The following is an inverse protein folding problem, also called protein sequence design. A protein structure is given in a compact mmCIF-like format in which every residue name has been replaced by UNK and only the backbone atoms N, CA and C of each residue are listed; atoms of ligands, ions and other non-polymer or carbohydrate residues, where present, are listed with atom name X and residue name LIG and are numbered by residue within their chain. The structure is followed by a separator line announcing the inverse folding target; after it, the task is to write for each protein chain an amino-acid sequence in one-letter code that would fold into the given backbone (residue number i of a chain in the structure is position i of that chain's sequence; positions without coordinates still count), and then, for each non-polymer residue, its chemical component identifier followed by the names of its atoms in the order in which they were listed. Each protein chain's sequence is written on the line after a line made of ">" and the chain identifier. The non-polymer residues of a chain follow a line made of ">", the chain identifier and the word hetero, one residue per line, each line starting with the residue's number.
data_IF_209286001347
#
_entry.id   IF_209286001347
#
_cell.length_a   1.000
_cell.length_b   1.000
_cell.length_c   1.000
_cell.angle_alpha   90.00
_cell.angle_beta   90.00
_cell.angle_gamma   90.00
#
_symmetry.space_group_name_H-M   'P 1'
#
loop_
_entity.id
_entity.type
_entity.pdbx_description
1 polymer ?
#
# COMPACT_ATOMS: atom_id res chain seq x y z
N UNK A 1 -6.51 -16.50 -29.35
CA UNK A 1 -5.71 -15.48 -28.16
C UNK A 1 -4.47 -16.27 -27.95
N UNK A 2 -3.30 -15.15 -27.67
CA UNK A 2 -2.21 -16.06 -27.05
C UNK A 2 -2.18 -16.47 -25.58
N UNK A 3 -2.10 -17.40 -25.22
CA UNK A 3 -2.14 -18.12 -23.68
C UNK A 3 -1.81 -16.94 -22.85
N UNK A 4 -0.96 -16.31 -22.48
CA UNK A 4 -0.12 -14.85 -21.74
C UNK A 4 -1.16 -13.88 -22.16
N UNK A 5 -1.77 -13.51 -22.41
CA UNK A 5 -2.84 -12.19 -22.50
C UNK A 5 -3.83 -12.90 -22.54
N UNK A 6 -4.37 -13.84 -22.30
CA UNK A 6 -5.68 -14.27 -21.59
C UNK A 6 -5.04 -14.41 -20.19
N UNK A 7 -4.14 -14.54 -19.84
CA UNK A 7 -3.48 -14.75 -18.39
C UNK A 7 -3.63 -12.98 -17.63
N UNK A 8 -3.03 -12.56 -18.92
CA UNK A 8 -3.03 -11.47 -18.56
C UNK A 8 -3.81 -10.48 -18.32
N UNK A 9 -4.74 -10.60 -19.33
CA UNK A 9 -6.41 -9.64 -18.82
C UNK A 9 -7.40 -10.49 -17.73
N UNK A 10 -7.43 -11.66 -17.56
CA UNK A 10 -7.21 -12.53 -15.95
C UNK A 10 -6.77 -11.79 -15.04
N UNK A 11 -5.30 -12.21 -14.71
CA UNK A 11 -4.77 -11.10 -13.45
C UNK A 11 -5.45 -10.17 -13.26
N UNK A 12 -5.22 -8.97 -14.50
CA UNK A 12 -5.49 -8.04 -14.13
C UNK A 12 -6.94 -7.28 -13.64
N UNK A 13 -7.84 -8.20 -13.67
CA UNK A 13 -9.33 -7.74 -13.49
C UNK A 13 -9.23 -8.54 -11.68
N UNK A 14 -7.92 -9.16 -11.78
CA UNK A 14 -8.19 -9.84 -10.16
C UNK A 14 -7.13 -8.79 -9.11
N UNK A 15 -5.76 -7.85 -9.75
CA UNK A 15 -5.40 -7.21 -9.05
C UNK A 15 -6.10 -5.91 -9.04
N UNK A 16 -6.95 -5.15 -9.83
CA UNK A 16 -8.19 -4.60 -9.73
C UNK A 16 -8.78 -4.87 -8.40
N UNK A 17 -9.82 -5.60 -8.64
CA UNK A 17 -10.81 -6.38 -7.05
C UNK A 17 -9.62 -6.13 -6.20
N UNK A 18 -8.84 -7.09 -6.26
CA UNK A 18 -7.72 -7.00 -4.83
C UNK A 18 -7.35 -5.76 -4.60
N UNK A 19 -6.79 -5.01 -5.04
CA UNK A 19 -6.49 -3.50 -4.67
C UNK A 19 -7.52 -2.64 -4.61
N UNK A 20 -8.96 -2.93 -4.94
CA UNK A 20 -10.35 -2.52 -4.57
C UNK A 20 -10.60 -2.59 -2.96
N UNK A 21 -10.47 -4.17 -3.12
CA UNK A 21 -10.55 -5.27 -1.29
C UNK A 21 -9.77 -4.49 -0.80
N UNK A 22 -8.59 -4.15 -0.67
CA UNK A 22 -7.54 -3.69 0.40
C UNK A 22 -8.19 -2.08 0.66
N UNK A 23 -8.66 -1.76 -0.29
CA UNK A 23 -8.16 0.28 0.17
C UNK A 23 -10.00 0.36 0.34
N UNK A 24 -10.91 -0.48 0.03
CA UNK A 24 -12.90 -0.27 0.09
C UNK A 24 -12.43 0.27 1.37
N UNK A 25 -12.03 -0.78 2.68
CA UNK A 25 -12.79 -0.58 3.98
C UNK A 25 -12.24 0.49 4.78
N UNK A 26 -10.45 0.76 4.38
CA UNK A 26 -9.54 1.54 4.97
C UNK A 26 -10.01 2.85 5.48
N UNK A 27 -10.71 3.68 4.61
CA UNK A 27 -11.32 5.27 5.20
C UNK A 27 -12.38 5.42 6.30
N UNK A 28 -13.07 4.28 6.01
CA UNK A 28 -13.93 4.18 7.14
C UNK A 28 -14.24 3.25 8.47
N UNK A 29 -12.98 2.49 8.10
CA UNK A 29 -12.55 1.29 9.26
C UNK A 29 -13.21 1.67 10.93
N UNK A 30 -12.88 3.02 10.77
CA UNK A 30 -12.94 3.38 12.41
C UNK A 30 -14.03 3.91 12.92
N UNK A 31 -15.29 3.77 11.79
CA UNK A 31 -16.77 4.11 11.65
C UNK A 31 -17.46 3.02 12.40
N UNK A 32 -16.52 1.25 11.53
CA UNK A 32 -16.69 -0.12 11.63
C UNK A 32 -16.08 -0.50 13.22
N UNK A 33 -15.18 0.39 14.03
CA UNK A 33 -14.93 -0.33 15.14
C UNK A 33 -15.76 0.44 16.18
N UNK A 34 -16.21 2.06 15.54
CA UNK A 34 -17.28 2.58 16.77
C UNK A 34 -18.90 1.74 16.46
N UNK A 35 -19.38 1.11 15.49
CA UNK A 35 -20.17 0.42 15.94
C UNK A 35 -19.92 -1.28 16.39
N UNK A 36 -18.82 -1.24 17.01
CA UNK A 36 -18.66 -2.93 17.82
C UNK A 36 -19.01 -2.48 18.88
N UNK A 37 -19.31 -1.26 19.14
CA UNK A 37 -19.14 -0.79 20.64
C UNK A 37 -17.88 -0.23 21.37
N UNK A 38 -17.09 0.60 20.76
CA UNK A 38 -16.00 1.41 21.00
C UNK A 38 -15.90 2.39 21.36
N UNK A 39 -16.55 3.50 21.83
CA UNK A 39 -16.98 4.82 22.36
C UNK A 39 -15.93 5.91 22.91
N UNK A 40 -14.79 5.14 23.63
CA UNK A 40 -13.50 6.71 23.68
C UNK A 40 -12.93 6.94 22.53
N UNK A 41 -12.40 8.26 22.37
CA UNK A 41 -11.72 8.81 21.22
C UNK A 41 -10.63 7.92 21.41
N UNK A 42 -9.80 7.41 22.38
CA UNK A 42 -8.51 7.18 22.32
C UNK A 42 -8.33 5.30 21.95
N UNK A 43 -9.44 5.16 22.48
CA UNK A 43 -9.69 3.43 22.08
C UNK A 43 -10.23 3.18 20.70
N UNK A 44 -11.11 4.33 20.08
CA UNK A 44 -11.43 3.60 18.42
C UNK A 44 -10.22 4.60 18.06
N UNK A 45 -9.17 4.95 17.90
CA UNK A 45 -7.98 5.76 17.58
C UNK A 45 -7.05 4.42 17.28
N UNK A 46 -6.99 3.80 18.90
CA UNK A 46 -6.25 2.60 18.87
C UNK A 46 -6.47 0.91 18.25
N UNK A 47 -7.84 1.07 18.36
CA UNK A 47 -8.19 -0.36 17.64
C UNK A 47 -7.85 0.00 16.05
N UNK A 48 -8.40 1.20 15.53
CA UNK A 48 -8.31 1.52 14.39
C UNK A 48 -6.92 1.49 14.16
N UNK A 49 -5.91 1.46 14.56
CA UNK A 49 -4.68 1.55 13.93
C UNK A 49 -4.04 0.07 14.13
N UNK A 50 -4.28 -0.20 15.25
CA UNK A 50 -4.42 -2.02 15.52
C UNK A 50 -4.53 -2.65 14.10
N UNK A 51 -6.08 -2.68 13.85
CA UNK A 51 -6.65 -3.39 13.04
C UNK A 51 -6.64 -2.60 11.61
N UNK A 52 -6.03 -1.79 11.41
CA UNK A 52 -5.13 -1.46 10.19
C UNK A 52 -3.63 -2.39 9.84
N UNK A 53 -3.39 -1.76 10.97
CA UNK A 53 -1.52 -2.41 11.04
C UNK A 53 -1.24 -4.29 11.15
N UNK A 54 -2.67 -4.96 12.19
CA UNK A 54 -2.21 -6.32 11.83
C UNK A 54 -2.43 -7.09 10.60
N UNK A 55 -3.18 -6.47 9.56
CA UNK A 55 -2.96 -7.26 8.40
C UNK A 55 -1.88 -7.18 7.79
N UNK A 56 -0.82 -5.41 7.72
CA UNK A 56 0.13 -5.73 7.06
C UNK A 56 1.21 -6.88 7.99
N UNK A 57 1.43 -6.55 8.89
CA UNK A 57 2.08 -7.59 10.27
C UNK A 57 2.01 -9.26 9.80
N UNK A 58 1.04 -9.33 9.50
CA UNK A 58 0.62 -10.66 9.25
C UNK A 58 1.52 -10.99 7.83
N UNK A 59 0.95 -10.04 7.26
CA UNK A 59 1.33 -10.62 5.84
C UNK A 59 2.80 -10.46 5.66
N UNK A 60 3.32 -9.31 5.86
CA UNK A 60 4.74 -9.48 6.00
C UNK A 60 5.57 -10.33 6.25
N UNK A 61 5.65 -11.18 7.73
CA UNK A 61 5.79 -12.97 8.31
C UNK A 61 5.76 -13.82 7.69
N UNK A 62 4.37 -13.46 6.75
CA UNK A 62 4.15 -14.86 5.92
C UNK A 62 4.67 -14.67 4.55
N UNK A 63 4.69 -13.65 4.21
CA UNK A 63 5.23 -13.52 2.46
C UNK A 63 6.42 -14.14 1.55
N UNK A 64 7.54 -14.22 2.52
CA UNK A 64 8.32 -15.32 2.12
C UNK A 64 8.10 -17.01 2.06
N UNK A 65 7.23 -17.60 3.18
CA UNK A 65 6.64 -18.91 3.13
C UNK A 65 5.38 -18.55 1.57
N UNK A 66 5.29 -18.11 1.32
CA UNK A 66 3.77 -18.26 0.31
C UNK A 66 4.97 -17.67 -0.96
N UNK A 67 5.40 -17.20 -1.38
CA UNK A 67 6.76 -16.79 -2.28
C UNK A 67 7.46 -18.37 -2.42
N UNK A 68 7.87 -18.60 -0.95
CA UNK A 68 8.58 -20.20 -1.66
C UNK A 68 7.70 -21.62 -1.98
N UNK A 69 6.33 -21.27 -1.34
CA UNK A 69 5.11 -22.13 -1.75
C UNK A 69 4.72 -22.27 -3.08
N UNK A 70 4.94 -20.61 -3.87
CA UNK A 70 4.68 -20.26 -4.81
C UNK A 70 5.85 -20.80 -6.43
N UNK A 71 6.81 -20.69 -5.70
CA UNK A 71 8.12 -21.15 -6.08
C UNK A 71 8.25 -23.14 -6.69
N UNK A 72 7.55 -23.81 -5.39
CA UNK A 72 6.99 -25.04 -5.64
C UNK A 72 5.69 -25.68 -6.46
N UNK A 73 4.78 -24.81 -6.11
CA UNK A 73 3.61 -25.18 -6.05
C UNK A 73 2.87 -24.62 -7.40
N UNK A 74 3.37 -23.49 -7.64
CA UNK A 74 2.78 -22.63 -9.16
C UNK A 74 2.37 -21.49 -8.28
N UNK A 75 2.44 -20.82 -9.14
CA UNK A 75 1.67 -19.04 -8.72
C UNK A 75 0.13 -19.31 -9.21
N UNK A 76 -0.49 -20.16 -10.09
CA UNK A 76 -2.30 -19.87 -10.09
C UNK A 76 -2.94 -20.36 -8.59
N UNK A 77 -1.79 -21.77 -8.07
CA UNK A 77 -2.43 -22.20 -7.12
C UNK A 77 -2.70 -20.90 -5.62
N UNK A 78 -1.48 -20.25 -5.68
CA UNK A 78 -1.11 -19.10 -5.07
C UNK A 78 -2.01 -17.71 -5.00
N UNK A 79 -2.52 -17.45 -6.34
CA UNK A 79 -3.10 -16.48 -6.59
C UNK A 79 -5.32 -17.02 -6.00
N UNK A 80 -5.34 -18.68 -6.56
CA UNK A 80 -6.66 -18.90 -5.97
C UNK A 80 -6.51 -19.04 -4.29
N UNK A 81 -5.31 -19.35 -3.90
CA UNK A 81 -5.52 -19.25 -2.24
C UNK A 81 -6.07 -17.67 -2.07
N UNK A 82 -4.82 -17.34 -2.33
CA UNK A 82 -5.43 -15.38 -1.71
C UNK A 82 -6.63 -14.65 -1.50
N UNK A 83 -6.96 -15.29 -3.34
CA UNK A 83 -8.55 -14.60 -3.74
C UNK A 83 -9.79 -15.04 -2.49
N UNK A 84 -9.73 -16.71 -2.60
CA UNK A 84 -10.52 -17.34 -1.43
C UNK A 84 -10.19 -16.71 -0.35
N UNK A 85 -9.26 -17.06 0.27
CA UNK A 85 -8.98 -16.53 1.73
C UNK A 85 -8.97 -15.37 1.96
N UNK A 86 -9.02 -14.10 0.78
CA UNK A 86 -8.99 -12.86 1.41
C UNK A 86 -10.86 -12.74 1.16
N UNK A 87 -11.59 -13.57 0.33
CA UNK A 87 -12.86 -13.13 0.28
C UNK A 87 -13.45 -13.56 1.31
N UNK A 88 -13.24 -15.07 1.99
CA UNK A 88 -13.83 -15.40 2.88
C UNK A 88 -13.45 -14.55 4.34
N UNK A 89 -12.20 -14.40 4.92
CA UNK A 89 -11.80 -13.30 5.84
C UNK A 89 -12.36 -12.33 5.57
N UNK A 90 -12.53 -11.29 4.68
CA UNK A 90 -13.66 -10.41 4.53
C UNK A 90 -15.41 -10.64 4.50
N UNK A 91 -15.23 -11.74 4.19
CA UNK A 91 -16.94 -12.04 4.69
C UNK A 91 -17.19 -11.95 5.82
N UNK A 92 -16.46 -12.80 6.09
CA UNK A 92 -16.69 -12.75 8.01
C UNK A 92 -16.17 -11.75 8.85
N UNK A 93 -15.87 -10.83 8.56
CA UNK A 93 -15.67 -9.64 9.28
C UNK A 93 -17.01 -8.72 8.98
N UNK A 94 -18.06 -8.76 7.65
CA UNK A 94 -18.91 -8.66 8.21
C UNK A 94 -19.94 -9.45 9.47
N UNK A 95 -19.85 -9.90 9.60
CA UNK A 95 -20.58 -10.40 11.03
C UNK A 95 -19.75 -10.60 12.38
N UNK A 96 -18.84 -9.71 12.21
CA UNK A 96 -17.88 -9.42 13.31
C UNK A 96 -19.32 -8.44 14.39
N UNK A 97 -18.88 -8.91 15.90
CA UNK A 97 -19.85 -8.60 16.52
C UNK A 97 -18.79 -7.86 17.97
N UNK A 98 -17.73 -8.33 17.60
CA UNK A 98 -16.50 -7.17 18.91
C UNK A 98 -15.24 -6.92 17.90
N UNK A 99 -14.63 -6.18 18.81
CA UNK A 99 -13.06 -5.45 17.88
C UNK A 99 -12.56 -6.50 17.84
N UNK A 100 -12.22 -7.71 18.77
CA UNK A 100 -11.57 -8.89 18.70
C UNK A 100 -11.81 -9.51 17.89
N UNK A 101 -12.99 -9.88 17.43
CA UNK A 101 -13.23 -10.66 16.14
C UNK A 101 -12.71 -9.83 14.68
N UNK A 102 -12.70 -8.98 14.79
CA UNK A 102 -12.63 -7.87 13.51
C UNK A 102 -10.79 -7.92 13.40
N UNK A 103 -9.66 -7.87 14.67
CA UNK A 103 -8.41 -7.66 14.77
C UNK A 103 -8.20 -9.14 14.27
N UNK A 104 -8.59 -10.06 15.03
CA UNK A 104 -7.99 -11.85 14.52
C UNK A 104 -8.43 -11.82 13.05
N UNK A 105 -9.38 -11.66 12.36
CA UNK A 105 -9.99 -11.31 11.01
C UNK A 105 -9.32 -11.10 9.86
N UNK A 106 -8.90 -9.58 10.65
CA UNK A 106 -7.65 -9.45 10.02
C UNK A 106 -6.61 -9.49 9.64
N UNK A 107 -5.99 -10.27 11.09
CA UNK A 107 -5.02 -11.13 11.07
C UNK A 107 -5.28 -11.96 9.97
N UNK A 108 -6.39 -12.97 9.81
CA UNK A 108 -6.43 -14.08 8.67
C UNK A 108 -6.44 -13.50 7.41
N UNK A 109 -6.65 -12.14 7.31
CA UNK A 109 -6.98 -11.57 6.28
C UNK A 109 -5.16 -11.44 5.36
N UNK A 110 -4.71 -10.58 6.21
CA UNK A 110 -3.06 -10.80 6.21
C UNK A 110 -2.58 -12.03 5.51
N UNK A 111 -2.72 -12.96 6.52
CA UNK A 111 -2.39 -14.86 6.35
C UNK A 111 -2.87 -14.69 4.98
N UNK A 112 -3.60 -14.24 4.77
CA UNK A 112 -4.22 -15.09 2.69
C UNK A 112 -3.95 -14.33 2.18
N UNK A 113 -3.19 -12.98 2.37
CA UNK A 113 -2.94 -11.98 1.47
C UNK A 113 -2.05 -12.26 0.32
N UNK A 114 -1.81 -11.95 -0.80
CA UNK A 114 -0.81 -11.66 -1.90
C UNK A 114 -0.90 -12.39 -3.20
N UNK A 115 -1.93 -11.71 -3.84
CA UNK A 115 -2.37 -11.74 -5.03
C UNK A 115 -1.77 -11.12 -5.65
N UNK A 116 -1.75 -10.00 -5.83
CA UNK A 116 -0.78 -8.89 -6.44
C UNK A 116 0.84 -9.15 -6.93
N UNK A 117 1.32 -9.70 -5.45
CA UNK A 117 2.79 -9.94 -5.82
C UNK A 117 3.16 -11.57 -6.75
N UNK A 118 1.90 -12.23 -6.59
CA UNK A 118 2.28 -13.65 -7.42
C UNK A 118 1.37 -13.51 -8.41
N UNK A 119 0.44 -12.70 -9.13
CA UNK A 119 0.24 -11.98 -10.64
C UNK A 119 1.35 -11.32 -11.25
N UNK A 120 1.95 -10.51 -10.58
CA UNK A 120 3.18 -9.85 -11.15
C UNK A 120 4.02 -11.12 -11.82
N UNK A 121 4.30 -11.83 -10.49
CA UNK A 121 5.65 -13.37 -10.60
C UNK A 121 5.14 -13.98 -11.86
N UNK A 122 3.59 -14.01 -12.27
CA UNK A 122 2.99 -14.49 -13.12
C UNK A 122 3.54 -14.44 -14.57
N UNK A 123 2.41 -12.74 -14.72
CA UNK A 123 2.89 -11.96 -15.64
C UNK A 123 4.34 -11.89 -16.45
N UNK A 124 5.71 -12.24 -15.20
CA UNK A 124 6.68 -11.68 -15.93
C UNK A 124 7.40 -12.72 -16.34
N UNK A 125 6.64 -13.88 -16.01
CA UNK A 125 7.60 -15.36 -16.30
C UNK A 125 6.57 -15.67 -17.59
N UNK A 126 5.56 -15.31 -18.04
CA UNK A 126 4.80 -15.98 -19.44
C UNK A 126 4.91 -14.71 -20.27
N UNK A 127 4.87 -13.91 -20.11
CA UNK A 127 4.81 -12.24 -20.96
C UNK A 127 6.35 -12.60 -22.12
N UNK A 128 6.56 -12.52 -23.30
CA UNK A 128 7.78 -12.36 -24.11
C UNK A 128 8.34 -11.20 -23.52
N UNK A 129 10.07 -11.65 -23.94
CA UNK A 129 10.82 -10.99 -22.92
C UNK A 129 10.07 -8.99 -23.82
N UNK A 130 10.10 -9.05 -25.16
CA UNK A 130 10.45 -7.60 -25.63
C UNK A 130 9.00 -6.89 -25.10
N UNK A 131 7.85 -7.88 -24.41
CA UNK A 131 6.42 -7.06 -24.06
C UNK A 131 6.66 -7.47 -22.21
N UNK A 132 7.47 -7.87 -21.88
CA UNK A 132 7.31 -7.84 -20.29
C UNK A 132 7.00 -6.32 -19.39
N UNK A 133 8.03 -5.55 -20.09
CA UNK A 133 7.68 -4.18 -19.23
C UNK A 133 6.36 -3.41 -19.87
N UNK A 134 5.53 -3.82 -20.97
CA UNK A 134 4.29 -3.89 -20.85
C UNK A 134 3.36 -4.06 -20.38
N UNK A 135 3.42 -5.77 -20.22
CA UNK A 135 2.63 -6.68 -19.46
C UNK A 135 2.54 -5.97 -18.08
N UNK A 136 3.65 -6.07 -17.55
CA UNK A 136 3.46 -5.59 -16.24
C UNK A 136 3.01 -4.01 -15.55
N UNK A 137 3.18 -3.39 -16.28
CA UNK A 137 2.91 -1.67 -16.37
C UNK A 137 1.48 -1.94 -16.67
N UNK A 138 0.61 -2.52 -17.28
CA UNK A 138 -1.03 -2.61 -17.46
C UNK A 138 -1.28 -3.38 -16.54
N UNK A 139 -0.86 -3.93 -15.58
CA UNK A 139 -1.07 -4.68 -14.64
C UNK A 139 -0.90 -4.27 -13.21
N UNK A 140 0.18 -3.35 -13.12
CA UNK A 140 0.01 -1.95 -12.47
C UNK A 140 -0.80 -0.87 -12.25
N UNK A 141 -1.70 -0.71 -13.32
CA UNK A 141 -2.78 -0.35 -13.72
C UNK A 141 -4.29 -0.68 -13.17
N UNK A 142 -4.29 -1.66 -12.89
CA UNK A 142 -5.17 -2.43 -12.68
C UNK A 142 -5.20 -2.19 -11.03
N UNK A 143 -4.19 -2.09 -10.44
CA UNK A 143 -3.71 -2.38 -8.99
C UNK A 143 -4.02 -0.60 -8.74
N UNK A 144 -3.43 0.26 -9.31
CA UNK A 144 -3.71 1.65 -8.68
C UNK A 144 -4.85 1.95 -9.15
N UNK A 145 -6.03 1.75 -9.96
CA UNK A 145 -7.67 1.90 -10.20
C UNK A 145 -8.38 1.15 -9.43
N UNK A 146 -7.71 0.14 -9.04
CA UNK A 146 -8.74 -0.66 -7.57
C UNK A 146 -8.49 0.17 -6.78
N UNK A 147 -7.17 0.85 -6.27
CA UNK A 147 -7.00 1.27 -4.89
C UNK A 147 -7.51 2.43 -4.93
N UNK A 148 -7.49 3.15 -6.23
CA UNK A 148 -8.07 4.63 -6.35
C UNK A 148 -10.05 4.54 -6.14
N UNK A 149 -10.37 3.29 -6.82
CA UNK A 149 -11.70 3.42 -6.92
C UNK A 149 -12.32 2.58 -5.67
N UNK A 150 -11.53 1.68 -5.03
CA UNK A 150 -12.59 1.51 -3.57
C UNK A 150 -12.74 2.61 -2.38
N UNK A 151 -11.72 3.48 -1.57
CA UNK A 151 -12.75 4.33 -1.03
C UNK A 151 -13.78 5.15 -1.59
N UNK A 152 -13.77 5.87 -3.02
CA UNK A 152 -15.22 5.98 -3.42
C UNK A 152 -16.31 5.16 -3.07
N UNK A 153 -15.93 3.61 -3.88
CA UNK A 153 -16.86 2.50 -4.01
C UNK A 153 -17.19 2.21 -2.27
N UNK A 154 -16.38 2.26 -1.61
CA UNK A 154 -16.66 1.51 -0.24
C UNK A 154 -17.66 2.90 0.40
N UNK A 155 -17.09 3.93 0.38
CA UNK A 155 -17.67 4.84 1.39
C UNK A 155 -18.83 5.58 0.52
N UNK A 156 -19.16 5.53 -0.65
CA UNK A 156 -20.67 5.51 -1.59
C UNK A 156 -21.81 3.95 -0.70
N UNK A 157 -21.41 2.83 -0.96
CA UNK A 157 -21.77 1.94 0.24
C UNK A 157 -22.69 2.02 1.47
N UNK A 158 -20.89 2.36 1.77
CA UNK A 158 -21.73 2.15 3.52
C UNK A 158 -22.48 3.64 3.77
N UNK A 159 -22.90 4.70 3.50
CA UNK A 159 -23.60 5.80 3.55
C UNK A 159 -24.78 5.74 3.12
N UNK A 160 -25.23 4.74 2.04
CA UNK A 160 -26.19 4.10 1.61
C UNK A 160 -27.16 2.83 2.15
N UNK A 161 -26.12 1.80 2.45
CA UNK A 161 -26.25 0.80 2.51
C UNK A 161 -25.65 -0.07 3.41
N UNK A 162 -25.31 0.82 4.33
CA UNK A 162 -24.99 0.48 5.51
C UNK A 162 -23.17 -0.02 5.63
N UNK A 163 -22.09 -0.20 6.85
CA UNK A 163 -20.76 -0.15 6.05
C UNK A 163 -20.68 -1.92 6.27
N UNK A 164 -22.00 -2.84 6.44
CA UNK A 164 -21.77 -4.38 6.83
C UNK A 164 -21.88 -5.06 5.10
N UNK A 165 -22.69 -3.93 4.10
CA UNK A 165 -22.46 -4.34 2.99
C UNK A 165 -21.50 -4.34 1.85
N UNK A 166 -20.38 -3.36 2.82
CA UNK A 166 -19.61 -3.12 1.56
C UNK A 166 -18.51 -4.38 2.30
N UNK A 167 -18.58 -4.86 3.14
CA UNK A 167 -17.62 -6.43 3.04
C UNK A 167 -18.13 -7.07 2.21
N UNK A 168 -19.60 -7.84 2.21
CA UNK A 168 -20.47 -8.74 1.27
C UNK A 168 -20.12 -8.32 -0.29
N UNK A 169 -20.27 -7.23 -0.52
CA UNK A 169 -19.48 -6.87 -1.58
C UNK A 169 -18.53 -7.16 -2.07
N UNK A 170 -17.53 -6.55 -1.28
CA UNK A 170 -16.14 -7.03 -1.37
C UNK A 170 -15.82 -8.27 -1.56
N UNK A 171 -16.08 -9.25 -0.53
CA UNK A 171 -15.95 -10.44 -0.70
C UNK A 171 -16.37 -11.34 -1.38
N UNK A 172 -17.66 -10.59 -2.54
CA UNK A 172 -18.28 -11.01 -4.00
C UNK A 172 -17.60 -10.82 -4.94
N UNK A 173 -16.39 -9.79 -5.46
CA UNK A 173 -15.62 -8.95 -5.99
C UNK A 173 -14.56 -10.30 -5.88
N UNK A 174 -13.75 -10.66 -4.70
CA UNK A 174 -12.88 -11.62 -4.50
C UNK A 174 -13.65 -12.63 -5.06
N UNK A 175 -14.69 -13.67 -4.67
CA UNK A 175 -14.87 -14.53 -5.07
C UNK A 175 -14.94 -14.74 -6.66
N UNK A 176 -15.64 -13.77 -7.59
CA UNK A 176 -15.62 -13.19 -9.11
C UNK A 176 -13.57 -13.38 -9.62
N UNK A 177 -12.77 -12.41 -8.81
CA UNK A 177 -11.32 -12.91 -9.23
C UNK A 177 -11.08 -14.44 -9.25
N UNK A 178 -11.66 -15.08 -7.74
CA UNK A 178 -11.25 -16.48 -7.77
C UNK A 178 -12.09 -17.18 -8.62
N UNK A 179 -12.98 -17.24 -9.46
CA UNK A 179 -13.94 -17.80 -10.47
C UNK A 179 -13.22 -17.55 -11.33
N UNK A 180 -13.10 -16.53 -11.98
CA UNK A 180 -11.77 -15.89 -13.12
C UNK A 180 -10.35 -16.42 -13.16
N UNK A 181 -9.58 -16.62 -12.28
CA UNK A 181 -8.68 -17.00 -11.68
C UNK A 181 -8.33 -18.90 -12.25
N UNK A 182 -10.02 -19.60 -11.30
CA UNK A 182 -10.30 -20.91 -11.55
C UNK A 182 -9.86 -21.41 -12.90
N UNK A 183 -11.15 -20.54 -13.69
CA UNK A 183 -10.96 -21.23 -14.85
C UNK A 183 -10.54 -20.47 -16.22
N UNK A 184 -9.88 -19.54 -16.03
CA UNK A 184 -9.80 -18.48 -17.24
C UNK A 184 -7.75 -18.48 -17.14
N UNK A 185 -7.33 -18.55 -16.28
CA UNK A 185 -5.29 -18.82 -15.62
C UNK A 185 -5.28 -20.21 -16.05
N UNK A 186 -4.43 -20.12 -17.03
CA UNK A 186 -3.79 -21.46 -17.56
C UNK A 186 -2.10 -21.31 -17.35
N UNK A 187 -1.90 -22.24 -16.09
CA UNK A 187 0.03 -22.32 -16.04
C UNK A 187 1.00 -22.85 -16.98
N UNK A 188 1.26 -23.05 -17.56
CA UNK A 188 2.35 -23.54 -17.85
C UNK A 188 3.60 -24.44 -17.25
N UNK A 189 3.55 -25.70 -17.15
CA UNK A 189 4.82 -26.18 -16.02
C UNK A 189 6.22 -25.53 -16.54
N UNK A 190 7.08 -24.81 -15.14
CA UNK A 190 7.88 -24.64 -14.82
C UNK A 190 9.27 -25.16 -15.37
N UNK A 191 10.25 -25.05 -15.77
CA UNK A 191 11.92 -25.70 -15.09
C UNK A 191 11.85 -25.11 -13.88
N UNK A 192 12.21 -25.96 -12.62
CA UNK A 192 12.69 -25.50 -11.49
C UNK A 192 13.80 -25.33 -11.57
N UNK A 193 13.41 -23.46 -10.78
CA UNK A 193 14.99 -23.36 -10.89
C UNK A 193 15.60 -23.68 -9.91
N UNK A 194 17.00 -23.90 -10.35
CA UNK A 194 17.96 -24.84 -9.13
C UNK A 194 18.31 -23.04 -8.31
N UNK A 195 18.62 -23.82 -7.43
CA UNK A 195 18.73 -23.01 -5.69
C UNK A 195 19.85 -22.55 -5.87
N UNK A 196 19.93 -21.46 -6.74
CA UNK A 196 21.20 -20.52 -7.15
C UNK A 196 21.97 -19.79 -5.90
N UNK A 197 22.87 -20.04 -5.76
CA UNK A 197 23.44 -20.02 -4.44
C UNK A 197 23.08 -18.72 -3.72
N UNK A 198 22.60 -18.62 -2.77
CA UNK A 198 21.77 -18.39 -1.53
C UNK A 198 23.03 -16.82 -1.21
N UNK A 199 24.09 -15.95 -1.23
CA UNK A 199 24.72 -15.13 -0.87
C UNK A 199 24.04 -14.79 0.85
N UNK A 200 24.60 -14.91 1.45
CA UNK A 200 24.19 -13.97 2.66
C UNK A 200 23.88 -12.57 2.69
N UNK A 201 23.04 -12.13 3.50
CA UNK A 201 22.75 -11.14 3.53
C UNK A 201 23.78 -9.89 4.07
N UNK A 202 24.90 -10.33 4.74
CA UNK A 202 26.50 -9.77 4.86
C UNK A 202 26.91 -9.51 3.49
N UNK A 203 27.25 -10.57 2.86
CA UNK A 203 27.90 -10.62 1.52
C UNK A 203 26.98 -9.71 0.54
N UNK A 204 25.89 -9.75 0.09
CA UNK A 204 24.76 -8.52 -0.59
C UNK A 204 25.26 -7.00 -0.08
N UNK A 205 25.48 -6.61 1.02
CA UNK A 205 25.62 -5.53 1.80
C UNK A 205 27.27 -5.29 1.19
N UNK A 206 28.32 -6.17 1.49
CA UNK A 206 29.78 -6.11 1.16
C UNK A 206 29.98 -5.99 -0.37
N UNK A 207 28.90 -6.18 -1.36
CA UNK A 207 29.06 -5.99 -2.64
C UNK A 207 28.21 -4.59 -3.32
N UNK A 208 27.88 -3.50 -2.27
CA UNK A 208 27.37 -2.49 -2.36
C UNK A 208 28.87 -1.51 -2.55
N UNK A 209 28.76 -0.47 -3.44
CA UNK A 209 29.57 1.10 -3.69
C UNK A 209 29.50 1.76 -2.51
N UNK A 210 27.99 1.72 -1.80
CA UNK A 210 27.40 2.59 -0.83
C UNK A 210 26.22 2.50 -0.11
N UNK A 211 27.08 1.04 0.68
CA UNK A 211 25.56 0.81 1.55
C UNK A 211 25.02 1.56 2.55
N UNK A 212 25.25 2.48 2.83
CA UNK A 212 25.07 3.63 3.98
C UNK A 212 23.91 4.04 3.24
N UNK A 213 23.88 4.54 2.07
CA UNK A 213 23.48 5.41 0.88
C UNK A 213 21.85 4.07 0.67
N UNK A 214 21.87 2.81 0.16
CA UNK A 214 21.00 1.67 -0.13
C UNK A 214 20.20 1.75 1.52
N UNK A 215 20.75 1.50 2.64
CA UNK A 215 20.01 1.37 3.71
C UNK A 215 19.42 2.80 3.99
N UNK A 216 19.34 4.19 4.09
CA UNK A 216 18.99 5.39 3.71
C UNK A 216 17.71 5.56 2.73
N UNK A 217 18.15 5.05 2.10
CA UNK A 217 16.42 4.97 0.87
C UNK A 217 15.83 3.49 1.04
N UNK A 218 15.98 2.76 1.69
CA UNK A 218 15.33 1.63 2.29
C UNK A 218 14.31 2.36 3.61
N UNK A 219 15.18 3.07 4.50
CA UNK A 219 14.25 4.01 5.11
C UNK A 219 13.32 4.98 4.86
N UNK A 220 13.46 5.28 3.80
CA UNK A 220 13.13 6.72 3.19
C UNK A 220 11.45 5.99 2.58
N UNK A 221 11.93 4.83 1.95
CA UNK A 221 10.54 3.66 1.31
C UNK A 221 9.72 4.00 2.58
N UNK A 222 10.18 2.70 3.96
CA UNK A 222 9.76 2.75 4.90
C UNK A 222 8.88 4.42 5.45
N UNK A 223 9.10 5.37 5.37
CA UNK A 223 9.11 6.54 5.97
C UNK A 223 7.93 7.22 5.24
N UNK A 224 7.89 7.30 3.80
CA UNK A 224 7.05 7.20 2.77
C UNK A 224 5.43 6.27 2.79
N UNK A 225 5.46 5.13 3.60
CA UNK A 225 4.26 4.62 3.51
C UNK A 225 4.12 4.59 4.90
N UNK A 226 4.66 5.00 5.97
CA UNK A 226 4.51 5.07 7.57
C UNK A 226 3.91 6.51 7.39
N UNK A 227 4.10 7.12 6.47
CA UNK A 227 3.16 9.14 6.31
C UNK A 227 2.02 8.28 5.35
N UNK A 228 1.59 7.95 4.21
CA UNK A 228 0.66 6.94 3.86
C UNK A 228 -0.61 6.41 4.96
N UNK A 229 0.70 5.41 5.81
CA UNK A 229 -0.62 4.91 6.56
C UNK A 229 -0.99 5.43 7.75
N UNK A 230 -0.09 6.73 8.37
CA UNK A 230 -1.14 7.53 9.76
C UNK A 230 -2.25 8.26 9.50
N UNK A 231 -2.43 8.68 8.41
CA UNK A 231 -3.92 8.81 8.51
C UNK A 231 -4.90 8.20 8.00
N UNK A 232 -4.30 6.84 8.05
CA UNK A 232 -5.77 6.36 7.24
C UNK A 232 -7.12 6.06 8.40
N UNK A 233 -6.09 5.86 10.09
CA UNK A 233 -6.99 4.80 11.52
C UNK A 233 -7.80 6.18 11.70
N UNK A 234 -7.08 7.80 11.60
CA UNK A 234 -7.94 8.82 11.68
C UNK A 234 -8.86 9.91 10.59
N UNK A 235 -8.65 9.39 9.15
CA UNK A 235 -9.40 9.85 8.54
C UNK A 235 -10.89 10.17 8.79
N UNK A 236 -11.75 9.41 8.76
CA UNK A 236 -12.89 9.55 8.89
C UNK A 236 -13.44 9.97 10.22
N UNK A 237 -12.32 9.94 11.37
CA UNK A 237 -13.47 10.52 12.82
C UNK A 237 -12.26 12.09 12.75
N UNK A 238 -11.44 12.49 12.21
CA UNK A 238 -10.77 13.83 11.67
C UNK A 238 -11.94 14.41 11.09
N UNK A 239 -12.78 13.95 10.20
CA UNK A 239 -14.02 14.34 9.39
C UNK A 239 -14.91 14.56 9.69
N UNK A 240 -15.20 13.68 10.87
CA UNK A 240 -16.47 13.64 11.19
C UNK A 240 -16.36 14.65 12.61
N UNK A 241 -14.97 14.88 12.93
CA UNK A 241 -15.14 16.17 14.19
C UNK A 241 -15.20 17.17 13.54
N UNK A 242 -14.89 17.06 12.07
CA UNK A 242 -15.47 18.85 11.44
C UNK A 242 -16.59 19.26 10.73
N UNK A 243 -17.62 18.03 10.65
CA UNK A 243 -18.66 18.02 10.06
C UNK A 243 -19.69 17.38 10.98
N UNK A 244 -19.62 17.45 12.08
CA UNK A 244 -20.62 16.50 13.03
C UNK A 244 -21.99 15.86 12.60
N UNK A 245 -23.02 16.96 11.73
CA UNK A 245 -24.30 16.97 11.29
C UNK A 245 -24.17 16.43 9.78
N UNK A 246 -23.24 16.00 9.11
CA UNK A 246 -23.07 15.31 8.26
C UNK A 246 -23.20 13.79 8.11
N UNK A 247 -24.56 13.70 6.61
CA UNK A 247 -24.75 12.10 7.15
C UNK A 247 -23.80 11.38 6.11
N UNK A 248 -22.97 11.77 5.28
CA UNK A 248 -22.23 11.34 3.95
C UNK A 248 -20.61 11.47 4.29
N UNK A 249 -20.28 10.74 6.00
CA UNK A 249 -18.88 10.53 6.61
C UNK A 249 -18.36 9.82 5.64
N UNK A 250 -18.36 8.72 5.26
CA UNK A 250 -17.89 7.44 4.73
C UNK A 250 -17.33 8.09 3.58
N UNK A 251 -18.34 8.47 2.78
CA UNK A 251 -18.07 8.78 1.24
C UNK A 251 -17.48 10.04 1.15
N UNK A 252 -17.24 10.89 2.01
CA UNK A 252 -16.46 11.79 1.83
C UNK A 252 -14.88 11.76 2.52
N UNK A 253 -14.68 10.73 3.24
CA UNK A 253 -13.76 10.14 3.79
C UNK A 253 -12.93 9.13 2.50
N UNK A 254 -13.78 8.71 1.80
CA UNK A 254 -13.40 7.39 0.55
C UNK A 254 -12.62 8.59 -0.02
N UNK A 255 -13.53 9.95 -0.53
CA UNK A 255 -13.33 10.83 -1.74
C UNK A 255 -11.74 11.42 -1.15
N UNK A 256 -11.73 12.12 0.00
CA UNK A 256 -10.57 12.63 0.41
C UNK A 256 -8.88 11.61 0.55
N UNK A 257 -9.84 10.32 0.79
CA UNK A 257 -8.63 9.16 0.60
C UNK A 257 -8.29 8.55 -0.90
N UNK A 258 -9.12 8.83 -2.00
CA UNK A 258 -8.80 8.38 -3.03
C UNK A 258 -8.27 10.05 -3.74
N UNK A 259 -7.95 11.05 -3.66
CA UNK A 259 -7.78 12.27 -4.16
C UNK A 259 -6.29 11.98 -4.45
N UNK A 260 -4.99 11.39 -3.47
CA UNK A 260 -3.56 11.61 -3.42
C UNK A 260 -3.45 10.68 -4.49
N UNK A 261 -4.39 9.56 -4.51
CA UNK A 261 -4.34 8.33 -5.93
C UNK A 261 -4.62 8.93 -6.90
N UNK A 262 -5.34 9.62 -7.12
CA UNK A 262 -5.88 10.49 -8.85
C UNK A 262 -4.18 11.46 -9.04
N UNK A 263 -4.42 12.43 -8.14
CA UNK A 263 -3.35 13.46 -8.26
C UNK A 263 -1.74 12.81 -8.48
N UNK A 264 -1.29 11.73 -8.09
CA UNK A 264 -0.64 11.03 -8.31
C UNK A 264 -0.03 10.31 -9.67
N UNK A 265 -1.68 9.45 -10.33
CA UNK A 265 -1.07 9.41 -11.36
C UNK A 265 -0.99 10.32 -12.44
N UNK A 266 -1.09 11.77 -12.17
CA UNK A 266 -1.06 12.36 -13.24
C UNK A 266 0.12 13.21 -12.92
N UNK A 267 0.85 12.82 -11.64
CA UNK A 267 2.01 13.58 -11.82
C UNK A 267 3.17 12.61 -11.96
N UNK A 268 3.07 11.04 -11.37
CA UNK A 268 4.53 10.68 -11.77
C UNK A 268 4.98 10.06 -13.30
N UNK A 269 4.04 10.43 -14.37
CA UNK A 269 4.89 10.44 -15.44
C UNK A 269 5.74 11.46 -15.65
N UNK A 270 5.21 12.85 -15.29
CA UNK A 270 5.76 13.88 -15.80
C UNK A 270 7.01 14.32 -14.77
N UNK A 271 6.70 13.96 -13.20
CA UNK A 271 7.80 14.19 -12.35
C UNK A 271 9.14 13.15 -12.76
N UNK A 272 8.82 11.91 -12.98
CA UNK A 272 9.71 10.84 -13.54
C UNK A 272 10.60 11.46 -14.41
N UNK A 273 10.05 12.21 -15.71
CA UNK A 273 10.82 12.64 -16.69
C UNK A 273 11.74 13.73 -16.42
N UNK A 274 11.17 14.58 -15.71
CA UNK A 274 11.37 15.50 -14.90
C UNK A 274 12.97 15.49 -13.71
N UNK A 275 13.02 14.06 -13.25
CA UNK A 275 14.21 13.38 -12.83
C UNK A 275 15.21 13.17 -13.31
N UNK A 276 14.90 12.22 -14.62
CA UNK A 276 16.18 12.32 -15.84
C UNK A 276 16.68 13.35 -16.18
N UNK A 277 15.51 14.52 -15.90
CA UNK A 277 16.94 15.82 -16.68
C UNK A 277 17.92 16.69 -15.70
N UNK A 278 16.97 16.44 -14.34
CA UNK A 278 17.51 17.43 -13.38
C UNK A 278 18.29 16.39 -12.32
N UNK A 279 18.18 15.10 -12.02
CA UNK A 279 18.54 14.31 -11.43
C UNK A 279 17.40 13.95 -10.26
N UNK A 280 17.38 12.46 -9.87
CA UNK A 280 15.97 11.86 -9.55
C UNK A 280 16.52 12.19 -8.29
N UNK A 281 17.79 12.10 -7.70
CA UNK A 281 17.77 12.63 -5.73
C UNK A 281 17.49 13.69 -5.80
N UNK A 282 17.27 14.82 -6.85
CA UNK A 282 16.89 16.23 -6.00
C UNK A 282 15.36 15.92 -6.26
N UNK A 283 14.76 15.29 -7.17
CA UNK A 283 12.97 15.63 -7.26
C UNK A 283 12.52 14.74 -5.99
N UNK A 284 13.24 13.39 -5.56
CA UNK A 284 12.93 12.63 -3.91
C UNK A 284 13.15 13.84 -2.94
N UNK A 285 14.01 14.85 -3.11
CA UNK A 285 14.41 15.75 -1.80
C UNK A 285 13.58 16.93 -1.87
N UNK A 286 13.14 17.12 -3.15
CA UNK A 286 12.04 18.23 -3.53
C UNK A 286 10.58 18.11 -3.08
N UNK A 287 10.45 16.55 -2.90
CA UNK A 287 8.70 15.97 -3.06
C UNK A 287 8.72 15.82 -1.25
N UNK A 288 9.82 15.58 -0.76
CA UNK A 288 9.49 15.03 0.82
C UNK A 288 9.83 16.56 1.39
N UNK A 289 10.63 17.50 1.25
CA UNK A 289 10.38 19.23 1.50
C UNK A 289 8.70 19.49 1.12
N UNK A 290 7.96 19.38 -0.09
CA UNK A 290 6.72 19.45 -0.45
C UNK A 290 5.90 18.77 1.05
N UNK A 291 6.19 17.68 0.87
CA UNK A 291 5.25 16.68 1.83
C UNK A 291 5.30 17.10 3.24
N UNK A 292 6.98 17.45 3.88
CA UNK A 292 6.68 18.26 5.41
C UNK A 292 5.75 19.59 5.55
N UNK A 293 5.50 20.34 4.51
CA UNK A 293 4.95 21.49 4.44
C UNK A 293 3.30 21.25 4.46
N UNK A 294 3.20 20.25 3.49
CA UNK A 294 1.74 20.11 3.58
C UNK A 294 1.28 19.38 4.45
N UNK A 295 1.79 18.13 5.26
CA UNK A 295 1.82 17.78 6.34
C UNK A 295 1.54 18.81 7.41
N UNK A 296 2.73 19.58 8.05
CA UNK A 296 2.38 20.62 8.77
C UNK A 296 0.89 21.52 8.27
N UNK A 297 0.69 22.06 7.54
CA UNK A 297 -0.73 22.41 6.50
C UNK A 297 -1.68 21.64 6.78
N UNK A 298 -1.92 20.32 6.86
CA UNK A 298 -2.81 19.74 7.34
C UNK A 298 -3.28 19.83 9.02
N UNK A 299 -2.36 20.45 9.80
CA UNK A 299 -2.84 20.45 11.21
C UNK A 299 -3.76 21.58 11.64
N UNK A 300 -3.65 22.47 10.43
CA UNK A 300 -4.22 23.28 10.67
C UNK A 300 -5.65 24.07 10.00
N UNK A 301 -5.93 22.19 9.29
CA UNK A 301 -7.34 22.20 8.38
C UNK A 301 -8.52 22.17 9.73
N UNK A 302 -9.86 23.33 9.16
CA UNK A 302 -10.97 23.51 9.80
C UNK A 302 -12.14 23.07 8.84
N UNK A 303 -11.77 22.51 7.80
CA UNK A 303 -12.97 22.23 6.94
C UNK A 303 -12.38 21.09 5.69
N UNK A 304 -13.15 19.97 5.28
CA UNK A 304 -12.92 18.56 4.49
C UNK A 304 -12.48 18.90 3.47
N UNK A 305 -12.83 20.38 3.20
CA UNK A 305 -12.34 20.49 1.37
C UNK A 305 -11.24 21.50 1.56
N UNK A 306 -10.43 21.66 2.40
CA UNK A 306 -8.92 22.27 2.96
C UNK A 306 -8.17 20.77 2.99
N UNK A 307 -8.32 20.21 3.51
CA UNK A 307 -7.84 18.13 3.61
C UNK A 307 -7.81 18.20 2.52
N UNK A 308 -8.88 17.51 1.39
CA UNK A 308 -9.13 17.69 0.59
C UNK A 308 -8.13 18.22 -0.55
N UNK A 309 -8.04 19.35 -0.74
CA UNK A 309 -7.25 20.18 -1.58
C UNK A 309 -5.68 19.83 -1.22
N UNK A 310 -5.07 19.53 0.27
CA UNK A 310 -4.14 19.72 0.57
C UNK A 310 -3.03 18.27 0.27
N UNK A 311 -4.43 17.51 0.51
CA UNK A 311 -3.93 15.90 -0.16
C UNK A 311 -4.09 15.56 -1.73
N UNK A 312 -4.58 16.39 -1.90
CA UNK A 312 -4.44 16.40 -3.64
C UNK A 312 -3.27 16.87 -3.84
N UNK A 313 -2.34 17.94 -3.56
CA UNK A 313 -1.01 18.37 -3.48
C UNK A 313 -0.01 17.40 -2.87
N UNK A 314 -0.60 17.07 -2.30
CA UNK A 314 0.92 15.70 -1.35
C UNK A 314 0.46 14.38 -2.14
N UNK A 315 -0.10 14.18 -3.10
CA UNK A 315 -0.39 13.14 -3.76
C UNK A 315 0.00 13.25 -5.11
N UNK A 316 0.39 15.00 -5.78
CA UNK A 316 1.05 15.18 -6.59
C UNK A 316 2.41 15.00 -5.94
N UNK A 317 3.02 15.21 -4.60
CA UNK A 317 4.81 14.79 -4.70
C UNK A 317 4.96 13.29 -4.54
N UNK A 318 3.70 12.89 -4.03
CA UNK A 318 3.64 10.98 -3.57
C UNK A 318 3.87 10.38 -4.81
N UNK A 319 3.55 10.64 -5.93
CA UNK A 319 3.61 10.06 -7.92
C UNK A 319 5.13 10.25 -7.71
N UNK A 320 6.19 10.66 -7.54
CA UNK A 320 7.61 10.97 -7.93
C UNK A 320 8.23 10.07 -6.86
N UNK A 321 7.63 9.81 -5.32
CA UNK A 321 8.49 9.41 -4.14
C UNK A 321 9.22 7.90 -4.54
N UNK A 322 8.11 6.96 -4.37
CA UNK A 322 8.62 5.71 -4.30
C UNK A 322 9.48 5.60 -5.99
N UNK A 323 8.96 6.02 -7.13
CA UNK A 323 9.78 5.78 -8.16
C UNK A 323 11.25 6.26 -8.18
N UNK A 324 11.14 6.83 -7.86
CA UNK A 324 12.50 7.98 -7.70
C UNK A 324 13.46 7.55 -6.46
N UNK A 325 12.53 6.03 -5.39
CA UNK A 325 13.43 6.02 -4.36
C UNK A 325 14.15 4.52 -5.06
N UNK A 326 13.14 3.85 -6.05
CA UNK A 326 13.39 2.23 -6.66
C UNK A 326 14.53 2.58 -7.94
N UNK A 327 14.52 3.81 -8.71
CA UNK A 327 15.45 4.63 -9.45
C UNK A 327 16.89 4.33 -9.10
N UNK A 328 16.99 5.08 -7.92
CA UNK A 328 18.19 5.21 -7.07
C UNK A 328 18.37 3.93 -6.42
N UNK A 329 18.47 3.18 -6.14
CA UNK A 329 18.18 1.70 -5.41
C UNK A 329 18.70 1.11 -7.43
N UNK A 330 17.89 0.66 -7.98
CA UNK A 330 18.46 0.67 -9.14
C UNK A 330 19.75 1.14 -9.69
N UNK A 331 20.05 2.37 -9.68
CA UNK A 331 21.49 2.59 -9.77
C UNK A 331 22.79 2.66 -8.78
N UNK A 332 22.25 2.31 -7.89
CA UNK A 332 23.40 1.54 -6.76
C UNK A 332 23.40 0.77 -6.10
N UNK A 333 23.01 -0.48 -7.10
CA UNK A 333 23.10 -1.86 -6.88
C UNK A 333 23.53 -2.29 -8.45
N UNK A 334 24.61 -3.66 -8.05
CA UNK A 334 24.44 -4.37 -9.20
C UNK A 334 23.26 -5.30 -9.77
N UNK A 335 23.19 -5.81 -10.86
CA UNK A 335 22.52 -6.60 -11.43
C UNK A 335 22.65 -8.30 -10.61
N UNK A 336 23.75 -8.48 -10.18
CA UNK A 336 23.60 -10.05 -9.46
C UNK A 336 23.12 -9.99 -8.25
N UNK A 337 22.82 -8.60 -7.48
CA UNK A 337 22.38 -8.67 -6.09
C UNK A 337 20.78 -7.43 -6.09
N UNK A 338 20.32 -7.08 -7.22
CA UNK A 338 18.86 -5.88 -7.37
C UNK A 338 18.09 -6.85 -6.97
N UNK A 339 17.51 -7.89 -7.41
CA UNK A 339 16.36 -8.42 -7.11
C UNK A 339 16.12 -8.98 -5.32
N UNK A 340 17.29 -8.69 -4.55
CA UNK A 340 17.62 -9.34 -3.14
C UNK A 340 17.42 -7.75 -2.36
N UNK A 341 17.65 -6.82 -3.33
CA UNK A 341 17.73 -5.37 -2.66
C UNK A 341 16.37 -4.77 -2.88
N UNK A 342 15.82 -5.11 -3.46
CA UNK A 342 13.95 -4.61 -3.80
C UNK A 342 13.32 -5.57 -3.11
N UNK A 343 13.60 -6.88 -2.54
CA UNK A 343 13.28 -7.67 -1.48
C UNK A 343 13.25 -6.97 -0.34
N UNK A 344 14.66 -6.51 0.32
CA UNK A 344 14.82 -5.71 1.46
C UNK A 344 14.16 -4.30 1.35
N UNK A 345 13.82 -3.76 0.23
CA UNK A 345 13.03 -2.52 0.39
C UNK A 345 11.69 -2.78 0.38
N UNK A 346 11.28 -3.82 -0.08
CA UNK A 346 9.75 -4.78 -0.03
C UNK A 346 9.25 -4.90 1.54
N UNK A 347 10.59 -5.30 2.66
CA UNK A 347 10.14 -5.55 4.06
C UNK A 347 9.84 -4.24 4.57
N UNK A 348 10.77 -3.27 4.27
CA UNK A 348 10.95 -1.94 5.01
C UNK A 348 9.39 -1.00 4.64
N UNK A 349 8.91 -1.39 3.40
CA UNK A 349 7.86 -0.95 2.45
C UNK A 349 6.67 -1.70 4.12
N UNK A 350 6.72 -3.08 4.24
CA UNK A 350 5.52 -3.47 5.21
C UNK A 350 6.08 -2.83 6.15
N UNK A 351 7.10 -2.56 6.61
CA UNK A 351 7.04 -2.11 8.28
C UNK A 351 6.87 -0.60 8.56
N UNK A 352 6.69 0.11 7.29
CA UNK A 352 5.96 1.44 6.99
C UNK A 352 4.39 1.56 7.17
N UNK A 353 3.95 0.38 6.50
CA UNK A 353 2.70 0.31 6.41
C UNK A 353 1.91 -0.42 7.94
N UNK A 354 2.83 -0.97 8.73
CA UNK A 354 2.71 -1.35 9.96
C UNK A 354 3.06 -0.08 11.11
N UNK A 355 4.16 0.79 11.01
CA UNK A 355 4.25 1.44 12.14
C UNK A 355 3.32 2.86 11.91
N UNK A 356 3.27 2.96 9.98
CA UNK A 356 2.45 4.23 9.87
C UNK A 356 1.19 4.38 10.66
N UNK A 357 0.03 2.90 10.57
CA UNK A 357 -1.13 3.55 11.30
C UNK A 357 -1.16 3.49 13.21
N UNK A 358 0.23 2.59 13.20
CA UNK A 358 0.49 2.40 15.07
C UNK A 358 0.25 3.84 15.53
N UNK A 359 1.69 4.63 15.03
CA UNK A 359 1.86 6.12 15.51
C UNK A 359 0.83 6.85 14.76
N UNK A 360 0.11 6.92 13.82
CA UNK A 360 -1.26 7.68 13.86
C UNK A 360 -2.38 7.68 14.91
N UNK A 361 -2.64 6.54 14.93
CA UNK A 361 -3.31 6.13 16.20
C UNK A 361 -2.68 6.43 17.50
N UNK A 362 -2.05 5.99 17.94
CA UNK A 362 -1.10 6.72 19.36
C UNK A 362 -1.11 7.96 19.65
N UNK A 363 -0.23 8.73 18.65
CA UNK A 363 -0.63 10.37 18.79
C UNK A 363 -2.18 11.14 18.69
N UNK A 364 -3.10 10.23 17.89
CA UNK A 364 -4.32 10.71 17.77
C UNK A 364 -5.07 10.20 19.51
N UNK A 365 -4.90 9.33 19.76
CA UNK A 365 -4.95 9.06 20.97
C UNK A 365 -4.79 9.88 22.29
N UNK A 366 -3.15 10.28 22.38
CA UNK A 366 -2.38 10.97 23.40
C UNK A 366 -2.93 12.21 22.79
N UNK A 367 -2.29 12.98 22.32
CA UNK A 367 -2.72 14.27 21.65
C UNK A 367 -3.40 14.96 20.51
N UNK A 368 -4.56 14.28 20.05
CA UNK A 368 -5.46 14.19 19.29
C UNK A 368 -4.96 14.85 17.47
N UNK A 369 -6.26 14.30 17.17
CA UNK A 369 -5.98 14.26 15.18
C UNK A 369 -4.69 14.98 14.70
N UNK A 370 -4.77 16.68 14.98
CA UNK A 370 -3.77 17.48 14.25
C UNK A 370 -2.07 17.29 14.13
N UNK A 371 -2.30 16.64 15.78
CA UNK A 371 -0.71 16.38 16.17
C UNK A 371 -0.11 15.32 15.35
N UNK A 372 -1.24 14.55 14.90
CA UNK A 372 -0.79 13.02 13.63
C UNK A 372 0.03 14.04 12.50
N UNK A 373 -1.09 15.09 12.20
CA UNK A 373 0.21 15.60 10.95
C UNK A 373 1.28 15.85 11.07
N UNK A 374 1.23 16.62 12.38
CA UNK A 374 2.75 16.95 13.27
C UNK A 374 3.74 16.27 12.82
N UNK A 375 3.33 14.87 13.69
CA UNK A 375 4.38 14.30 13.70
C UNK A 375 5.00 13.40 12.69
N UNK A 376 4.35 13.10 11.68
CA UNK A 376 4.11 12.81 10.55
C UNK A 376 4.94 13.83 9.69
N UNK A 377 5.00 15.18 9.99
CA UNK A 377 5.56 16.04 8.97
C UNK A 377 7.44 15.69 9.67
N UNK A 378 7.59 15.90 10.90
CA UNK A 378 8.91 15.54 11.95
C UNK A 378 9.24 14.29 11.28
N UNK A 379 8.84 13.02 11.02
CA UNK A 379 9.24 12.30 10.78
C UNK A 379 10.09 11.85 9.58
N UNK A 380 9.16 13.07 8.27
CA UNK A 380 9.42 13.17 7.20
C UNK A 380 10.93 14.28 7.37
N UNK A 381 10.74 15.20 8.17
CA UNK A 381 12.22 15.57 8.07
C UNK A 381 13.21 15.48 8.83
N UNK A 382 13.13 14.19 9.75
CA UNK A 382 14.25 13.39 10.36
C UNK A 382 14.66 13.11 8.64
N UNK A 383 13.98 12.34 8.43
CA UNK A 383 13.81 11.23 7.28
C UNK A 383 14.69 12.12 5.96
N UNK A 384 14.39 13.51 6.06
CA UNK A 384 15.35 14.29 4.67
C UNK A 384 16.71 15.09 5.60
N UNK A 385 16.88 14.87 6.36
CA UNK A 385 18.06 15.06 7.18
C UNK A 385 18.93 13.74 7.28
N UNK A 386 18.67 12.31 7.24
CA UNK A 386 19.25 11.67 7.19
C UNK A 386 19.38 11.37 5.74
N UNK A 387 18.69 11.07 4.65
CA UNK A 387 19.29 11.03 3.41
C UNK A 387 19.85 11.98 2.71
N UNK A 388 19.84 13.49 3.05
CA UNK A 388 20.77 14.76 2.54
C UNK A 388 22.35 14.15 2.89
N UNK A 389 22.39 13.54 4.22
CA UNK A 389 23.65 13.35 5.08
C UNK A 389 24.06 11.91 4.11
N UNK A 390 23.34 10.83 3.73
CA UNK A 390 23.96 9.62 3.29
C UNK A 390 23.93 10.13 1.75
N UNK A 391 23.49 11.18 0.87
CA UNK A 391 23.44 11.49 -0.17
C UNK A 391 25.11 12.52 -0.47
N UNK A 392 25.63 13.13 0.52
CA UNK A 392 26.89 13.91 0.59
C UNK A 392 27.71 13.37 0.57
N UNK A 393 27.68 11.87 1.13
CA UNK A 393 28.91 11.23 1.22
C UNK A 393 28.81 10.04 -0.42
N UNK A 394 28.20 10.53 -1.16
CA UNK A 394 28.46 9.78 -2.43
C UNK A 394 28.65 10.47 -3.40
N UNK A 395 29.54 12.19 -2.96
CA UNK A 395 30.37 12.69 -3.84
C UNK A 395 29.06 12.51 -5.57
N UNK A 396 27.94 13.19 -5.76
CA UNK A 396 26.72 13.17 -6.83
C UNK A 396 27.28 14.69 -7.73
#
# INVERSE_FOLDING_TARGET
>A
MESWKVNLISVWFGCFFTGLAISQILPFLPLYVAQLGVTSHEALSMWSGLTFSITFMVSAIVSPLWGSLADRKGRKLMLLRASLGMAIAILLQAFATNVWQLLLLRGVMGLTSGYIPNAMALVASQAPRERSGWALSTLSTAQISGVIGGPLMGGFLADHFGLRTVFFITALLLVVSFLVTLFLIKESARPKISKAQRLSGKAVFSTLPWPGLVLSLFVTTMVIQLCNGSVGPILALFIQSMTPDSNNIAFLSGLIAAIPGVSALISAPRLGKLGDRIGTARILMATLVCAVVLFFAMSFVTSPLQLGILRFLLGFADGAMLPAVQTLLLKYSSDRVTGRIFGYNQSFMYLGNVVGPLMGASVSAMAGFRWVFVATALVVLCNIWQLAAALRKVKV
#
